data_IF_976970213942
#
_entry.id   IF_976970213942
#
_cell.length_a   1.000
_cell.length_b   1.000
_cell.length_c   1.000
_cell.angle_alpha   90.00
_cell.angle_beta   90.00
_cell.angle_gamma   90.00
#
_symmetry.space_group_name_H-M   'P 1'
#
loop_
_entity.id
_entity.type
_entity.pdbx_description
1 polymer ?
#
# COMPACT_ATOMS: atom_id res chain seq x y z
N UNK A 1 -34.35 19.70 35.33
CA UNK A 1 -32.25 19.61 35.12
C UNK A 1 -32.27 18.19 35.16
N UNK A 2 -32.74 17.44 33.84
CA UNK A 2 -32.85 16.41 34.19
C UNK A 2 -32.27 15.50 32.19
N UNK A 3 -31.80 17.03 31.53
CA UNK A 3 -31.34 16.96 30.30
C UNK A 3 -29.91 16.04 30.14
N UNK A 4 -29.43 16.28 31.06
CA UNK A 4 -27.68 15.90 31.19
C UNK A 4 -27.28 13.98 31.44
N UNK A 5 -28.26 13.96 32.31
CA UNK A 5 -28.48 12.16 32.26
C UNK A 5 -28.47 11.18 30.90
N UNK A 6 -29.78 11.52 30.03
CA UNK A 6 -29.90 10.97 29.26
C UNK A 6 -28.84 10.88 27.77
N UNK A 7 -28.19 11.92 27.59
CA UNK A 7 -27.20 12.43 26.84
C UNK A 7 -25.76 11.69 26.64
N UNK A 8 -25.58 11.67 28.01
CA UNK A 8 -24.85 10.50 28.78
C UNK A 8 -24.67 9.01 28.64
N UNK A 9 -26.39 9.05 28.33
CA UNK A 9 -26.41 7.39 27.95
C UNK A 9 -25.80 7.15 26.66
N UNK A 10 -26.58 8.02 25.65
CA UNK A 10 -26.20 8.02 24.20
C UNK A 10 -25.09 7.57 23.54
N UNK A 11 -24.44 8.76 24.06
CA UNK A 11 -22.82 9.08 24.23
C UNK A 11 -22.12 7.61 24.66
N UNK A 12 -22.75 6.77 25.60
CA UNK A 12 -21.70 5.55 26.28
C UNK A 12 -22.33 4.56 25.64
N UNK A 13 -23.81 4.50 25.04
CA UNK A 13 -24.04 3.39 24.54
C UNK A 13 -23.26 3.47 22.45
N UNK A 14 -23.34 4.63 21.98
CA UNK A 14 -22.54 4.72 21.00
C UNK A 14 -20.82 4.44 20.94
N UNK A 15 -20.43 4.68 22.34
CA UNK A 15 -19.12 4.51 22.24
C UNK A 15 -18.64 3.02 22.79
N UNK A 16 -20.06 1.99 23.43
CA UNK A 16 -19.94 0.74 23.57
C UNK A 16 -20.03 0.31 21.94
N UNK A 17 -20.81 0.63 21.61
CA UNK A 17 -21.12 0.38 19.77
C UNK A 17 -19.99 0.27 19.24
N UNK A 18 -19.00 1.61 18.81
CA UNK A 18 -17.52 1.69 18.58
C UNK A 18 -16.69 0.56 18.86
N UNK A 19 -16.58 0.61 20.37
CA UNK A 19 -15.38 -0.11 21.05
C UNK A 19 -15.72 -1.66 20.34
N UNK A 20 -17.09 -2.16 20.31
CA UNK A 20 -17.32 -3.16 20.35
C UNK A 20 -16.68 -3.90 18.52
N UNK A 21 -16.99 -2.76 17.95
CA UNK A 21 -16.96 -2.97 16.27
C UNK A 21 -15.55 -2.98 15.68
N UNK A 22 -14.74 -2.16 16.53
CA UNK A 22 -13.14 -1.95 16.31
C UNK A 22 -12.91 -3.61 16.84
N UNK A 23 -13.27 -3.88 18.09
CA UNK A 23 -12.71 -5.33 19.21
C UNK A 23 -13.00 -6.48 17.96
N UNK A 24 -14.41 -6.72 17.25
CA UNK A 24 -14.46 -7.75 15.81
C UNK A 24 -13.54 -7.51 14.57
N UNK A 25 -13.37 -5.96 14.80
CA UNK A 25 -12.00 -5.64 13.39
C UNK A 25 -11.04 -6.31 13.73
N UNK A 26 -10.61 -6.07 14.88
CA UNK A 26 -9.01 -6.51 15.25
C UNK A 26 -9.29 -8.15 15.17
N UNK A 27 -10.28 -8.57 16.06
CA UNK A 27 -10.63 -10.09 16.22
C UNK A 27 -10.46 -10.67 14.46
N UNK A 28 -11.35 -9.93 13.42
CA UNK A 28 -11.03 -10.60 12.28
C UNK A 28 -10.09 -10.40 11.80
N UNK A 29 -9.33 -9.41 11.91
CA UNK A 29 -7.57 -9.40 11.28
C UNK A 29 -6.97 -10.13 12.01
N UNK A 30 -6.75 -10.83 13.37
CA UNK A 30 -5.99 -11.71 13.71
C UNK A 30 -6.46 -13.10 13.09
N UNK A 31 -7.65 -13.85 12.53
CA UNK A 31 -8.28 -14.67 12.02
C UNK A 31 -7.48 -14.45 10.38
N UNK A 32 -7.83 -13.60 9.96
CA UNK A 32 -7.28 -13.77 8.37
C UNK A 32 -5.53 -13.40 8.21
N UNK A 33 -4.93 -13.22 9.91
CA UNK A 33 -3.55 -12.96 9.65
C UNK A 33 -3.03 -14.68 8.56
N UNK A 34 -3.33 -15.82 9.41
CA UNK A 34 -2.53 -17.08 8.35
C UNK A 34 -2.80 -17.24 7.37
N UNK A 35 -4.34 -16.75 6.97
CA UNK A 35 -4.38 -16.76 5.28
C UNK A 35 -3.42 -15.76 4.69
N UNK A 36 -3.49 -14.66 5.34
CA UNK A 36 -2.81 -13.55 4.15
C UNK A 36 -1.25 -14.19 4.74
N UNK A 37 -0.57 -14.71 5.73
CA UNK A 37 0.69 -15.08 6.01
C UNK A 37 0.76 -16.47 4.66
N UNK A 38 0.34 -17.22 4.58
CA UNK A 38 0.17 -18.43 3.66
C UNK A 38 0.23 -17.98 2.00
N UNK A 39 -0.66 -16.37 1.82
CA UNK A 39 -0.45 -15.88 0.45
C UNK A 39 0.90 -15.13 0.37
N UNK A 40 1.23 -14.68 1.87
CA UNK A 40 2.76 -13.68 1.43
C UNK A 40 3.65 -15.14 1.96
N UNK A 41 3.33 -16.14 1.98
CA UNK A 41 4.94 -17.07 2.19
C UNK A 41 4.87 -18.28 0.79
N UNK A 42 3.24 -18.29 0.01
CA UNK A 42 3.32 -19.08 -1.22
C UNK A 42 3.29 -18.56 -2.20
N UNK A 43 3.10 -17.25 -2.27
CA UNK A 43 3.36 -16.33 -3.59
C UNK A 43 4.27 -15.26 -3.24
N UNK A 44 4.85 -14.47 -2.44
CA UNK A 44 5.74 -13.47 -2.01
C UNK A 44 6.74 -13.57 -1.18
N UNK A 45 7.31 -15.29 -1.01
CA UNK A 45 8.36 -15.45 -0.10
C UNK A 45 9.09 -16.26 -1.06
N UNK A 46 9.10 -17.01 -2.35
CA UNK A 46 9.68 -17.20 -3.13
C UNK A 46 9.83 -15.55 -4.10
N UNK A 47 11.49 -15.62 -4.45
CA UNK A 47 11.89 -14.65 -5.40
C UNK A 47 11.06 -14.48 -6.47
N UNK A 48 10.61 -13.32 -6.34
CA UNK A 48 9.70 -12.93 -7.73
C UNK A 48 10.97 -13.17 -8.48
N UNK A 49 11.09 -14.71 -9.64
CA UNK A 49 12.07 -14.79 -10.52
C UNK A 49 12.55 -13.17 -11.37
N UNK A 50 13.56 -13.11 -11.70
CA UNK A 50 14.92 -12.16 -12.54
C UNK A 50 13.57 -11.76 -13.80
N UNK A 51 12.72 -12.36 -14.74
CA UNK A 51 12.51 -11.94 -15.23
C UNK A 51 10.82 -11.75 -15.19
N UNK A 52 9.65 -12.14 -14.62
CA UNK A 52 8.78 -11.83 -13.82
C UNK A 52 9.16 -10.26 -12.74
N UNK A 53 10.23 -10.05 -12.72
CA UNK A 53 10.47 -8.89 -11.73
C UNK A 53 10.55 -7.83 -12.84
N UNK A 54 11.57 -8.23 -13.34
CA UNK A 54 11.19 -6.67 -14.56
C UNK A 54 10.17 -6.77 -15.05
N UNK A 55 9.52 -7.75 -15.37
CA UNK A 55 7.94 -7.02 -16.11
C UNK A 55 6.84 -6.28 -15.12
N UNK A 56 7.01 -6.28 -13.93
CA UNK A 56 6.53 -5.58 -12.89
C UNK A 56 7.00 -4.52 -12.15
N UNK A 57 8.52 -4.06 -12.18
CA UNK A 57 8.99 -3.78 -12.16
C UNK A 57 9.32 -2.15 -13.33
N UNK A 58 8.73 -2.62 -14.66
CA UNK A 58 8.73 -1.70 -15.77
C UNK A 58 7.23 -1.12 -15.91
N UNK A 59 6.48 -1.67 -15.31
CA UNK A 59 4.73 -0.78 -15.23
C UNK A 59 5.13 -0.36 -14.13
N UNK A 60 5.48 -0.27 -12.82
CA UNK A 60 5.52 0.54 -11.47
C UNK A 60 6.00 1.53 -12.22
N UNK A 61 7.47 1.46 -12.53
CA UNK A 61 8.58 2.65 -12.90
C UNK A 61 7.98 3.58 -13.71
N UNK A 62 6.98 3.27 -15.19
CA UNK A 62 5.74 3.64 -15.96
C UNK A 62 5.17 4.69 -15.11
N UNK A 63 4.46 3.79 -14.43
CA UNK A 63 3.03 4.76 -13.58
C UNK A 63 4.08 5.79 -12.64
N UNK A 64 4.98 5.68 -12.12
CA UNK A 64 5.54 6.26 -11.17
C UNK A 64 5.94 7.89 -11.79
N UNK A 65 6.71 7.22 -13.06
CA UNK A 65 7.22 8.18 -13.69
C UNK A 65 6.16 9.34 -14.52
N UNK A 66 4.87 8.70 -15.15
CA UNK A 66 3.41 9.31 -15.17
C UNK A 66 3.27 10.39 -13.97
N UNK A 67 3.07 10.05 -12.84
CA UNK A 67 2.96 10.69 -11.58
C UNK A 67 3.84 11.84 -11.31
N UNK A 68 5.26 11.52 -11.33
CA UNK A 68 6.18 12.85 -11.32
C UNK A 68 6.15 13.85 -12.36
N UNK A 69 5.67 13.47 -13.86
CA UNK A 69 5.50 14.22 -14.83
C UNK A 69 4.58 15.26 -14.40
N UNK A 70 2.87 14.49 -14.26
CA UNK A 70 2.51 15.33 -13.58
C UNK A 70 1.91 16.24 -12.46
N UNK A 71 3.07 15.85 -11.61
CA UNK A 71 3.18 16.75 -10.21
C UNK A 71 4.23 17.95 -10.19
N UNK A 72 5.22 17.44 -11.53
CA UNK A 72 6.49 18.57 -11.99
C UNK A 72 5.51 19.98 -12.28
N UNK A 73 4.43 19.33 -13.31
CA UNK A 73 4.20 20.61 -13.82
C UNK A 73 4.57 20.83 -15.15
N UNK A 74 5.74 20.64 -15.45
CA UNK A 74 6.65 20.72 -16.71
C UNK A 74 6.68 19.88 -17.55
N UNK A 75 6.17 19.64 -18.89
CA UNK A 75 6.20 19.08 -19.86
C UNK A 75 7.20 17.80 -20.14
N UNK A 76 7.16 16.55 -20.38
CA UNK A 76 8.08 15.41 -20.41
C UNK A 76 9.05 15.57 -21.42
N UNK A 77 8.74 16.95 -22.32
CA UNK A 77 9.85 17.27 -23.46
C UNK A 77 11.07 17.55 -22.77
N UNK A 78 10.92 19.22 -21.84
CA UNK A 78 11.73 19.79 -21.49
C UNK A 78 13.12 18.55 -20.50
N UNK A 79 12.40 17.73 -19.74
CA UNK A 79 13.55 17.12 -18.87
C UNK A 79 13.25 15.71 -18.98
N UNK A 80 13.31 15.45 -20.41
CA UNK A 80 13.20 13.85 -21.32
C UNK A 80 14.68 13.09 -20.44
N UNK A 81 15.69 13.98 -20.35
CA UNK A 81 17.14 13.39 -20.26
C UNK A 81 16.68 12.85 -18.57
N UNK A 82 16.19 14.19 -17.27
CA UNK A 82 16.25 13.60 -16.44
C UNK A 82 15.07 12.61 -16.21
N UNK A 83 14.00 12.52 -17.16
CA UNK A 83 12.80 11.33 -17.07
C UNK A 83 13.29 9.89 -17.50
N UNK A 84 14.19 10.00 -18.44
CA UNK A 84 14.98 8.57 -18.74
C UNK A 84 16.04 8.03 -17.59
N UNK A 85 16.86 8.99 -17.00
CA UNK A 85 17.97 8.11 -16.25
C UNK A 85 17.00 8.09 -14.87
N UNK A 86 15.87 8.87 -13.97
CA UNK A 86 15.06 8.54 -13.31
C UNK A 86 14.32 7.27 -13.44
N UNK A 87 13.63 6.91 -14.33
CA UNK A 87 13.59 5.50 -14.45
C UNK A 87 14.26 4.61 -15.07
N UNK A 88 15.39 4.94 -15.29
CA UNK A 88 16.52 3.59 -15.17
C UNK A 88 17.16 3.43 -14.02
N UNK A 89 17.01 4.28 -13.02
CA UNK A 89 17.24 4.37 -11.65
C UNK A 89 16.38 3.53 -10.78
N UNK A 90 14.81 4.10 -11.26
CA UNK A 90 13.80 3.67 -10.33
C UNK A 90 13.48 2.22 -10.69
N UNK A 91 13.86 1.88 -12.14
CA UNK A 91 13.59 0.65 -12.35
C UNK A 91 14.49 -0.60 -11.91
N UNK A 92 15.84 -0.19 -12.31
CA UNK A 92 16.78 -1.13 -11.07
C UNK A 92 16.48 -1.43 -10.53
N UNK A 93 16.29 0.01 -9.37
CA UNK A 93 16.27 -0.41 -7.95
C UNK A 93 14.90 -1.43 -7.76
N UNK A 94 13.74 -0.98 -8.32
CA UNK A 94 12.41 -1.77 -8.06
C UNK A 94 12.74 -3.47 -8.63
N UNK A 95 12.99 -3.32 -9.54
CA UNK A 95 13.63 -4.70 -9.97
C UNK A 95 14.38 -5.29 -9.26
N UNK A 96 15.47 -5.07 -8.88
CA UNK A 96 16.62 -5.91 -7.41
C UNK A 96 15.34 -5.67 -6.50
N UNK A 97 14.95 -5.13 -5.77
CA UNK A 97 14.16 -5.08 -4.90
C UNK A 97 12.86 -6.19 -4.68
N UNK A 98 12.29 -6.52 -6.06
CA UNK A 98 11.12 -7.24 -6.49
C UNK A 98 11.87 -8.98 -6.21
N UNK A 99 13.49 -8.73 -7.41
CA UNK A 99 13.82 -9.90 -7.85
C UNK A 99 14.67 -10.76 -6.27
N UNK A 100 14.92 -10.33 -5.00
CA UNK A 100 16.05 -10.53 -4.64
C UNK A 100 15.73 -9.74 -3.26
N UNK A 101 14.59 -9.55 -2.53
CA UNK A 101 13.92 -8.91 -1.37
C UNK A 101 12.97 -10.46 -0.68
N UNK A 102 13.93 -11.28 -0.36
CA UNK A 102 13.90 -12.54 0.60
C UNK A 102 15.16 -12.02 1.95
#
# INVERSE_FOLDING_TARGET
MSIDTNDKNESREIAIALISLVVILVFSMVLLFPVLADIFTTHLEPGLGIKESAIIAFFITSVLMIIFTIASGDGLLGELQFLLIGFLLFFVTIWFLLAWIF
#
